data_IF_046441900385
#
_entry.id   IF_046441900385
#
_cell.length_a   1.000
_cell.length_b   1.000
_cell.length_c   1.000
_cell.angle_alpha   90.00
_cell.angle_beta   90.00
_cell.angle_gamma   90.00
#
_symmetry.space_group_name_H-M   'P 1'
#
loop_
_entity.id
_entity.type
_entity.pdbx_description
1 polymer ?
#
# COMPACT_ATOMS: atom_id res chain seq x y z
N UNK A 1 -11.76 -16.02 8.05
CA UNK A 1 -12.60 -16.39 7.53
C UNK A 1 -12.88 -16.75 6.57
N UNK A 2 -13.82 -17.85 6.66
CA UNK A 2 -13.95 -18.85 5.78
C UNK A 2 -15.31 -17.82 4.78
N UNK A 3 -14.66 -17.88 3.50
CA UNK A 3 -15.55 -16.79 2.32
C UNK A 3 -16.69 -17.97 2.58
N UNK A 4 -18.04 -17.27 2.90
CA UNK A 4 -19.06 -17.24 2.29
C UNK A 4 -18.99 -16.98 1.41
N UNK A 5 -19.47 -18.29 0.39
CA UNK A 5 -19.58 -17.53 -1.22
C UNK A 5 -20.98 -17.44 -1.02
N UNK A 6 -21.70 -16.45 -1.66
CA UNK A 6 -22.70 -16.20 -1.85
C UNK A 6 -23.46 -16.69 -2.36
N UNK A 7 -24.54 -17.58 -2.00
CA UNK A 7 -25.95 -18.02 -2.55
C UNK A 7 -25.17 -19.75 -2.74
N UNK A 8 -24.44 -20.32 -2.04
CA UNK A 8 -24.67 -21.93 -2.13
C UNK A 8 -24.54 -22.68 -0.68
N UNK A 9 -25.44 -22.91 -0.54
CA UNK A 9 -26.06 -24.03 0.81
C UNK A 9 -25.42 -25.06 0.51
N UNK A 10 -23.96 -25.03 1.48
CA UNK A 10 -23.15 -26.68 2.11
C UNK A 10 -24.21 -27.45 3.06
N UNK A 11 -24.11 -28.52 3.30
CA UNK A 11 -24.02 -29.79 3.94
C UNK A 11 -23.30 -29.53 5.41
N UNK A 12 -24.11 -29.81 6.59
CA UNK A 12 -23.22 -29.88 7.63
C UNK A 12 -22.10 -30.95 7.89
N UNK A 13 -21.07 -30.63 7.96
CA UNK A 13 -19.99 -31.57 8.21
C UNK A 13 -19.14 -31.47 9.53
N UNK A 14 -18.84 -32.72 9.90
CA UNK A 14 -18.50 -33.29 11.30
C UNK A 14 -16.74 -33.61 10.80
N UNK A 15 -16.31 -33.17 12.49
CA UNK A 15 -14.95 -33.74 12.35
C UNK A 15 -14.37 -35.26 12.86
N UNK A 16 -15.42 -35.68 12.20
CA UNK A 16 -15.46 -37.36 13.16
C UNK A 16 -14.53 -38.15 12.11
N UNK A 17 -14.29 -37.82 11.01
CA UNK A 17 -13.65 -38.64 9.56
C UNK A 17 -12.80 -39.70 10.03
N UNK A 18 -12.92 -40.93 9.36
CA UNK A 18 -11.68 -41.70 9.78
C UNK A 18 -10.59 -41.80 8.73
N UNK A 19 -9.80 -41.56 8.78
CA UNK A 19 -8.10 -41.33 8.33
C UNK A 19 -7.71 -42.50 7.45
N UNK A 20 -7.86 -44.08 8.03
CA UNK A 20 -7.78 -45.02 7.43
C UNK A 20 -8.96 -44.74 6.17
N UNK A 21 -10.41 -45.52 6.69
CA UNK A 21 -11.43 -45.21 5.29
C UNK A 21 -10.96 -44.03 4.59
N UNK A 22 -10.48 -43.12 5.12
CA UNK A 22 -10.19 -41.69 4.13
C UNK A 22 -9.22 -41.86 2.78
N UNK A 23 -8.39 -42.90 3.24
CA UNK A 23 -7.31 -43.40 2.45
C UNK A 23 -7.64 -44.57 1.31
N UNK A 24 -8.65 -45.30 2.10
CA UNK A 24 -9.28 -46.32 0.82
C UNK A 24 -10.41 -45.08 -0.20
N UNK A 25 -11.22 -44.30 0.41
CA UNK A 25 -11.77 -43.07 -0.20
C UNK A 25 -11.06 -42.98 -1.48
N UNK A 26 -9.90 -42.30 -0.82
CA UNK A 26 -8.66 -42.00 -2.15
C UNK A 26 -8.90 -42.79 -3.21
N UNK A 27 -8.50 -43.71 -2.94
CA UNK A 27 -7.93 -44.98 -4.12
C UNK A 27 -9.92 -45.53 -4.82
N UNK A 28 -10.57 -45.53 -3.87
CA UNK A 28 -11.73 -46.31 -4.44
C UNK A 28 -12.63 -44.81 -5.25
N UNK A 29 -12.53 -43.81 -4.72
CA UNK A 29 -12.96 -42.28 -5.57
C UNK A 29 -11.89 -42.24 -6.55
N UNK A 30 -10.67 -42.65 -7.07
CA UNK A 30 -9.61 -42.79 -7.88
C UNK A 30 -9.26 -41.82 -8.23
N UNK A 31 -9.00 -40.41 -6.72
CA UNK A 31 -8.39 -39.54 -6.75
C UNK A 31 -6.80 -39.40 -6.80
N UNK A 32 -6.20 -40.61 -6.80
CA UNK A 32 -4.82 -41.20 -7.21
C UNK A 32 -4.48 -40.72 -8.55
N UNK A 33 -5.62 -40.76 -9.48
CA UNK A 33 -5.40 -41.00 -10.65
C UNK A 33 -5.14 -39.21 -10.76
N UNK A 34 -5.35 -38.22 -10.42
CA UNK A 34 -4.72 -36.87 -10.65
C UNK A 34 -3.59 -36.49 -9.74
N UNK A 35 -3.86 -36.81 -8.63
CA UNK A 35 -3.04 -36.51 -7.22
C UNK A 35 -2.37 -37.63 -6.62
N UNK A 36 -0.81 -36.97 -6.77
CA UNK A 36 0.21 -38.37 -6.11
C UNK A 36 0.00 -37.81 -3.94
N UNK A 37 0.67 -38.44 -3.53
CA UNK A 37 0.88 -38.77 -2.19
C UNK A 37 2.33 -39.31 -1.87
N UNK A 38 2.88 -39.20 -1.29
CA UNK A 38 4.44 -39.19 -0.71
C UNK A 38 5.44 -39.44 -2.31
N UNK A 39 5.31 -38.50 -3.31
CA UNK A 39 6.11 -38.87 -4.46
C UNK A 39 5.80 -39.93 -5.61
N UNK A 40 3.98 -39.98 -4.86
CA UNK A 40 3.67 -41.90 -6.18
C UNK A 40 3.71 -40.73 -7.84
N UNK A 41 4.73 -40.84 -8.57
CA UNK A 41 5.21 -40.68 -10.66
C UNK A 41 3.61 -40.93 -11.04
N UNK A 42 2.10 -40.82 -10.64
CA UNK A 42 1.30 -40.24 -11.72
C UNK A 42 0.22 -39.17 -11.26
N UNK A 43 1.13 -38.21 -10.93
CA UNK A 43 0.52 -36.88 -10.63
C UNK A 43 0.53 -36.49 -12.07
N UNK A 44 -0.66 -36.06 -11.92
CA UNK A 44 -0.61 -35.17 -13.47
C UNK A 44 -1.46 -33.53 -13.41
N UNK A 45 -1.80 -33.49 -12.27
CA UNK A 45 -2.05 -32.13 -11.58
C UNK A 45 -1.75 -31.55 -10.18
N UNK A 46 -1.36 -32.70 -9.18
CA UNK A 46 -0.87 -31.94 -7.96
C UNK A 46 -1.02 -33.07 -6.93
N UNK A 47 0.66 -32.74 -5.85
CA UNK A 47 0.93 -33.46 -4.82
C UNK A 47 0.42 -33.40 -3.73
N UNK A 48 -0.89 -34.27 -2.77
CA UNK A 48 -1.59 -33.81 -1.70
C UNK A 48 -0.78 -34.10 -0.35
N UNK A 49 0.75 -34.52 -0.73
CA UNK A 49 1.48 -35.18 0.81
C UNK A 49 1.40 -34.26 1.99
N UNK A 50 2.00 -33.29 1.37
CA UNK A 50 1.48 -31.76 2.77
C UNK A 50 0.31 -30.95 2.97
N UNK A 51 -1.10 -31.85 2.52
CA UNK A 51 -2.42 -31.30 2.55
C UNK A 51 -2.45 -30.71 4.25
N UNK A 52 -2.52 -31.47 4.66
CA UNK A 52 -2.58 -31.04 6.48
C UNK A 52 -1.58 -29.85 7.14
N UNK A 53 -0.69 -29.24 6.12
CA UNK A 53 -0.13 -28.50 6.92
C UNK A 53 -0.64 -27.09 6.37
N UNK A 54 -0.61 -27.48 4.87
CA UNK A 54 -1.47 -25.95 4.22
C UNK A 54 -2.64 -25.78 4.27
N UNK A 55 -3.61 -26.65 4.51
CA UNK A 55 -5.28 -26.29 4.43
C UNK A 55 -5.91 -26.40 5.74
N UNK A 56 -7.29 -25.58 5.32
CA UNK A 56 -7.94 -25.54 7.09
C UNK A 56 -8.54 -26.79 6.58
N UNK A 57 -8.99 -27.51 7.25
CA UNK A 57 -9.97 -28.63 7.26
C UNK A 57 -11.60 -28.40 6.75
N UNK A 58 -12.01 -27.37 7.22
CA UNK A 58 -13.50 -26.73 7.02
C UNK A 58 -13.49 -26.35 5.31
N UNK A 59 -12.76 -25.39 5.17
CA UNK A 59 -12.70 -25.31 3.58
C UNK A 59 -12.16 -26.27 2.48
N UNK A 60 -11.24 -27.58 2.87
CA UNK A 60 -11.19 -28.62 2.21
C UNK A 60 -12.27 -29.63 2.35
N UNK A 61 -13.40 -29.97 2.87
CA UNK A 61 -14.58 -30.30 3.10
C UNK A 61 -15.38 -29.52 2.15
N UNK A 62 -15.68 -27.97 2.26
CA UNK A 62 -16.54 -27.79 1.15
C UNK A 62 -15.67 -27.73 -0.11
N UNK A 63 -14.54 -27.65 -0.33
CA UNK A 63 -13.73 -27.77 -1.72
C UNK A 63 -14.23 -29.04 -1.88
N UNK A 64 -13.85 -30.00 -1.49
CA UNK A 64 -13.88 -31.21 -2.14
C UNK A 64 -15.70 -31.50 -2.22
N UNK A 65 -16.62 -31.26 -1.85
CA UNK A 65 -17.97 -31.07 -2.18
C UNK A 65 -18.23 -30.23 -3.23
N UNK A 66 -17.85 -29.56 -3.64
CA UNK A 66 -18.34 -28.29 -4.70
C UNK A 66 -17.15 -27.55 -5.21
N UNK A 67 -16.22 -28.46 -6.17
CA UNK A 67 -14.59 -27.82 -6.84
C UNK A 67 -15.05 -26.21 -7.53
N UNK A 68 -16.01 -26.65 -8.55
CA UNK A 68 -16.30 -25.61 -9.99
C UNK A 68 -16.93 -24.47 -8.71
N UNK A 69 -17.25 -23.86 -7.42
CA UNK A 69 -17.25 -22.90 -6.60
C UNK A 69 -16.35 -21.99 -6.26
N UNK A 70 -14.91 -22.65 -6.16
CA UNK A 70 -14.07 -22.23 -5.80
C UNK A 70 -12.96 -21.64 -7.25
N UNK A 71 -13.17 -22.43 -7.97
CA UNK A 71 -11.79 -22.44 -8.76
C UNK A 71 -12.48 -22.82 -10.28
N UNK A 72 -13.80 -22.16 -10.23
CA UNK A 72 -14.83 -21.81 -11.82
C UNK A 72 -15.38 -23.33 -12.68
N UNK A 73 -16.40 -23.04 -13.38
CA UNK A 73 -16.80 -24.11 -14.35
C UNK A 73 -15.83 -24.84 -15.17
N UNK A 74 -14.55 -23.87 -15.45
CA UNK A 74 -13.42 -24.88 -15.81
C UNK A 74 -12.26 -25.84 -14.93
N UNK A 75 -13.18 -26.24 -13.74
CA UNK A 75 -11.95 -26.88 -12.86
C UNK A 75 -11.78 -28.54 -13.69
N UNK A 76 -10.68 -28.60 -13.60
CA UNK A 76 -10.03 -29.90 -14.11
C UNK A 76 -10.42 -30.88 -12.96
N UNK A 77 -10.89 -30.23 -11.65
CA UNK A 77 -11.37 -31.57 -10.16
C UNK A 77 -12.87 -31.10 -10.50
N UNK A 78 -13.36 -32.84 -10.50
CA UNK A 78 -14.85 -33.17 -10.81
C UNK A 78 -15.57 -33.22 -9.26
N UNK A 79 -16.80 -32.25 -9.42
CA UNK A 79 -17.59 -32.73 -7.98
C UNK A 79 -18.33 -34.16 -7.52
N UNK A 80 -17.36 -34.90 -7.66
CA UNK A 80 -17.95 -36.95 -7.31
C UNK A 80 -18.60 -36.95 -6.78
N UNK A 81 -18.85 -35.98 -5.20
CA UNK A 81 -19.81 -36.37 -4.00
C UNK A 81 -20.78 -35.92 -3.86
N UNK A 82 -20.89 -34.23 -4.78
CA UNK A 82 -22.16 -33.47 -4.32
C UNK A 82 -21.96 -33.12 -6.14
N UNK A 83 -23.16 -32.69 -6.47
CA UNK A 83 -23.74 -31.61 -7.64
C UNK A 83 -24.14 -30.71 -7.17
N UNK A 84 -24.26 -29.18 -7.89
CA UNK A 84 -25.28 -28.52 -7.74
C UNK A 84 -27.02 -28.57 -8.25
N UNK A 85 -27.71 -28.17 -7.49
CA UNK A 85 -29.21 -28.11 -8.14
C UNK A 85 -29.33 -27.38 -9.33
N UNK A 86 -30.37 -27.29 -10.25
CA UNK A 86 -30.80 -26.84 -11.60
C UNK A 86 -30.17 -25.16 -11.39
N UNK A 87 -30.83 -24.58 -10.00
CA UNK A 87 -30.74 -23.08 -9.60
C UNK A 87 -29.31 -22.90 -9.49
N UNK A 88 -28.33 -23.65 -9.03
CA UNK A 88 -26.70 -23.42 -8.44
C UNK A 88 -26.98 -22.68 -6.96
N UNK A 89 -27.74 -22.99 -6.35
CA UNK A 89 -28.10 -22.71 -5.46
C UNK A 89 -27.77 -23.70 -3.59
N UNK A 90 -27.73 -24.79 -4.01
CA UNK A 90 -28.09 -26.35 -3.05
C UNK A 90 -27.14 -27.25 -3.93
N UNK A 91 -26.47 -28.03 -2.65
CA UNK A 91 -25.88 -29.54 -2.78
C UNK A 91 -26.51 -30.20 -2.57
N UNK A 92 -26.70 -31.31 -4.15
CA UNK A 92 -26.71 -32.42 -3.93
C UNK A 92 -26.62 -33.64 -4.20
N UNK A 93 -26.08 -34.79 -2.91
CA UNK A 93 -25.16 -35.79 -2.77
C UNK A 93 -25.62 -36.52 -3.99
N UNK A 94 -24.29 -36.88 -4.69
CA UNK A 94 -24.65 -37.80 -6.36
C UNK A 94 -23.97 -39.04 -5.33
N UNK A 95 -23.14 -39.46 -4.20
CA UNK A 95 -23.43 -40.83 -4.03
C UNK A 95 -23.70 -41.06 -2.35
N UNK A 96 -23.90 -41.91 -2.09
CA UNK A 96 -24.29 -42.61 -0.95
C UNK A 96 -23.31 -42.22 0.11
N UNK A 97 -23.86 -42.01 1.35
CA UNK A 97 -22.61 -41.48 2.22
C UNK A 97 -21.81 -40.70 1.92
N UNK A 98 -21.94 -39.73 1.27
CA UNK A 98 -21.35 -38.71 0.19
C UNK A 98 -20.90 -37.89 1.90
N UNK A 99 -21.09 -37.20 2.75
CA UNK A 99 -21.41 -36.81 3.64
C UNK A 99 -19.62 -37.46 4.75
N UNK A 100 -20.28 -38.62 4.77
CA UNK A 100 -19.51 -39.55 5.58
C UNK A 100 -17.80 -39.45 4.77
N UNK A 101 -17.68 -39.85 3.34
CA UNK A 101 -16.98 -39.86 2.79
C UNK A 101 -16.19 -38.44 2.47
N UNK A 102 -16.52 -37.30 2.35
CA UNK A 102 -15.69 -35.99 2.60
C UNK A 102 -15.19 -35.99 3.89
N UNK A 103 -15.80 -36.94 5.01
CA UNK A 103 -15.34 -36.30 6.58
C UNK A 103 -13.76 -37.27 6.11
N UNK A 104 -14.17 -38.50 6.14
CA UNK A 104 -13.01 -39.14 5.39
C UNK A 104 -11.60 -39.16 4.99
N UNK A 105 -12.16 -38.75 4.03
CA UNK A 105 -11.16 -38.23 3.25
C UNK A 105 -10.25 -36.91 3.56
N UNK A 106 -11.15 -35.94 3.80
CA UNK A 106 -10.54 -34.65 4.61
C UNK A 106 -9.29 -35.28 5.98
N UNK A 107 -10.23 -35.84 6.84
CA UNK A 107 -9.29 -36.71 8.23
C UNK A 107 -8.30 -37.36 7.42
N UNK A 108 -7.94 -37.92 6.25
CA UNK A 108 -6.47 -38.64 5.43
C UNK A 108 -5.63 -37.78 5.02
N UNK A 109 -6.26 -37.04 4.51
CA UNK A 109 -5.67 -35.34 4.10
C UNK A 109 -4.98 -34.65 4.99
N UNK A 110 -5.51 -34.76 6.07
CA UNK A 110 -5.36 -33.36 7.27
C UNK A 110 -3.78 -34.09 8.08
N UNK A 111 -4.04 -35.83 8.01
CA UNK A 111 -2.88 -36.41 8.53
C UNK A 111 -2.09 -36.23 7.62
N UNK A 112 -1.72 -36.14 6.55
CA UNK A 112 -0.59 -35.73 5.37
C UNK A 112 0.30 -34.65 6.09
N UNK A 113 1.50 -34.28 6.88
CA UNK A 113 1.83 -33.10 7.48
C UNK A 113 3.37 -33.56 7.36
N UNK A 114 3.60 -32.60 6.79
CA UNK A 114 5.46 -32.13 7.12
C UNK A 114 5.68 -31.55 8.74
N UNK A 115 6.48 -32.42 9.01
CA UNK A 115 6.97 -32.13 10.82
C UNK A 115 7.16 -30.42 10.58
N UNK A 116 8.18 -30.10 10.04
CA UNK A 116 8.37 -28.39 9.84
C UNK A 116 7.06 -27.79 10.19
N UNK A 117 6.13 -27.76 9.44
CA UNK A 117 5.25 -26.80 9.58
C UNK A 117 4.36 -26.84 11.32
N UNK A 118 4.33 -28.22 11.54
CA UNK A 118 3.87 -27.92 12.83
C UNK A 118 4.46 -26.77 14.02
N UNK A 119 6.01 -26.24 13.99
CA UNK A 119 6.53 -25.44 14.67
C UNK A 119 6.11 -24.27 13.94
N UNK A 120 6.05 -24.41 12.96
CA UNK A 120 5.80 -22.15 12.20
C UNK A 120 4.26 -22.85 12.19
N UNK A 121 3.39 -22.99 12.70
CA UNK A 121 2.06 -22.88 13.03
C UNK A 121 1.82 -22.76 14.57
N UNK A 122 2.76 -23.52 15.59
CA UNK A 122 3.22 -22.75 17.04
C UNK A 122 3.68 -21.39 16.94
N UNK A 123 4.68 -21.43 16.27
CA UNK A 123 5.54 -20.28 16.31
C UNK A 123 4.03 -19.27 16.17
N UNK A 124 3.58 -19.28 15.02
CA UNK A 124 2.42 -18.32 14.78
C UNK A 124 1.01 -17.97 15.19
N UNK A 125 0.95 -19.04 16.05
CA UNK A 125 -0.26 -19.34 17.03
C UNK A 125 0.25 -18.24 18.62
N UNK A 126 2.08 -18.46 19.08
CA UNK A 126 2.57 -17.15 19.75
C UNK A 126 2.64 -16.04 19.39
N UNK A 127 2.57 -15.47 18.00
CA UNK A 127 3.08 -14.48 17.47
C UNK A 127 1.97 -13.94 17.13
N UNK A 128 0.67 -14.41 17.38
CA UNK A 128 -0.67 -13.85 16.97
C UNK A 128 -0.97 -13.46 18.16
N UNK A 129 -1.22 -14.24 19.24
CA UNK A 129 -1.35 -14.52 20.65
C UNK A 129 -0.66 -12.80 21.19
N UNK A 130 1.05 -12.35 20.84
CA UNK A 130 1.79 -11.61 21.52
C UNK A 130 1.21 -10.28 20.49
N UNK A 131 0.49 -10.00 19.96
CA UNK A 131 0.18 -9.11 18.58
C UNK A 131 -1.28 -8.91 18.29
N UNK A 132 -2.59 -8.76 19.45
CA UNK A 132 -4.06 -8.84 19.20
C UNK A 132 -4.29 -8.07 18.63
N UNK A 133 -3.56 -6.98 18.28
CA UNK A 133 -4.05 -5.54 17.44
C UNK A 133 -3.99 -6.05 15.87
N UNK A 134 -3.27 -6.69 15.67
CA UNK A 134 -3.20 -7.08 14.18
C UNK A 134 -4.29 -7.71 13.37
N UNK A 135 -5.47 -7.50 12.82
CA UNK A 135 -6.35 -8.11 12.65
C UNK A 135 -6.55 -8.89 11.38
N UNK A 136 -7.20 -9.50 10.61
CA UNK A 136 -7.81 -10.00 9.29
C UNK A 136 -7.37 -8.88 8.29
N UNK A 137 -8.22 -7.58 9.25
CA UNK A 137 -8.49 -6.12 8.85
C UNK A 137 -6.90 -5.68 8.06
N UNK A 138 -6.34 -5.61 8.99
CA UNK A 138 -5.11 -5.22 9.00
C UNK A 138 -4.35 -5.95 7.84
N UNK A 139 -3.86 -7.58 7.93
CA UNK A 139 -3.97 -8.22 7.01
C UNK A 139 -4.08 -8.19 5.80
N UNK A 140 -5.14 -7.76 5.00
CA UNK A 140 -5.98 -7.60 3.88
C UNK A 140 -5.41 -6.13 3.69
N UNK A 141 -5.24 -5.30 4.51
CA UNK A 141 -4.68 -3.95 3.74
C UNK A 141 -3.07 -4.41 3.90
N UNK A 142 -2.39 -4.68 4.30
CA UNK A 142 -0.84 -5.09 4.00
C UNK A 142 -1.08 -6.45 2.77
N UNK A 143 -2.01 -6.62 2.47
CA UNK A 143 -1.75 -7.75 1.21
C UNK A 143 -2.07 -6.72 0.08
N UNK A 144 -3.07 -5.71 -0.08
CA UNK A 144 -3.24 -4.51 -1.22
C UNK A 144 -1.95 -3.82 -1.19
N UNK A 145 -1.95 -3.40 0.49
CA UNK A 145 -0.29 -2.66 0.24
C UNK A 145 0.84 -2.66 -0.55
N UNK A 146 0.99 -4.11 -0.40
CA UNK A 146 2.04 -4.89 -0.98
C UNK A 146 2.17 -5.57 -2.16
N UNK A 147 1.02 -4.78 -2.72
CA UNK A 147 0.85 -5.46 -3.79
C UNK A 147 0.98 -6.91 -4.14
N UNK A 148 0.31 -7.85 -3.20
CA UNK A 148 0.16 -8.99 -3.73
C UNK A 148 -0.73 -9.60 -4.34
N UNK A 149 -1.82 -8.68 -4.59
CA UNK A 149 -2.76 -8.64 -5.80
C UNK A 149 -2.51 -8.53 -7.12
N UNK A 150 -1.35 -7.72 -7.26
CA UNK A 150 -1.25 -7.63 -8.53
C UNK A 150 -0.49 -8.46 -9.48
N UNK A 151 0.00 -9.81 -8.18
CA UNK A 151 0.39 -11.18 -9.03
C UNK A 151 -0.50 -11.97 -8.57
N UNK A 152 -0.47 -12.00 -7.45
CA UNK A 152 -1.91 -12.96 -6.94
C UNK A 152 -3.14 -12.52 -6.77
N UNK A 153 -3.89 -13.50 -7.36
CA UNK A 153 -5.65 -13.57 -7.27
C UNK A 153 -5.96 -13.86 -6.16
N UNK A 154 -6.98 -13.05 -5.49
CA UNK A 154 -7.62 -13.20 -4.21
C UNK A 154 -8.46 -12.39 -3.62
N UNK A 155 -9.81 -13.01 -3.81
CA UNK A 155 -10.64 -12.61 -3.49
C UNK A 155 -11.63 -11.63 -4.35
N UNK A 156 -12.54 -11.10 -3.55
CA UNK A 156 -13.50 -10.05 -4.21
C UNK A 156 -12.98 -8.46 -4.56
N UNK A 157 -11.59 -8.48 -4.24
CA UNK A 157 -10.84 -6.98 -3.85
C UNK A 157 -9.52 -7.31 -5.31
N UNK A 158 -9.93 -8.28 -6.33
CA UNK A 158 -9.21 -7.72 -7.25
C UNK A 158 -9.12 -6.60 -8.36
N UNK A 159 -9.20 -5.03 -7.25
CA UNK A 159 -9.57 -4.00 -8.01
C UNK A 159 -8.30 -3.64 -7.84
N UNK A 160 -7.24 -3.58 -7.68
CA UNK A 160 -5.96 -2.54 -7.45
C UNK A 160 -5.20 -1.94 -8.95
N UNK A 161 -6.69 -1.21 -9.49
CA UNK A 161 -6.04 -0.88 -10.95
C UNK A 161 -5.13 0.30 -11.17
N UNK A 162 -4.95 0.92 -10.02
CA UNK A 162 -3.73 1.90 -10.59
C UNK A 162 -2.11 1.27 -9.97
N UNK A 163 -1.40 2.01 -10.90
CA UNK A 163 0.04 1.22 -11.12
C UNK A 163 1.00 1.19 -9.87
N UNK A 164 1.55 0.49 -9.47
CA UNK A 164 2.54 -0.07 -8.12
C UNK A 164 3.60 0.40 -8.11
N UNK A 165 4.36 1.12 -9.35
CA UNK A 165 5.66 1.55 -9.24
C UNK A 165 5.49 2.52 -10.27
N UNK A 166 6.54 3.34 -10.63
CA UNK A 166 7.01 4.40 -11.75
C UNK A 166 6.59 4.00 -13.09
N UNK A 167 6.15 4.90 -13.99
CA UNK A 167 6.37 4.63 -14.79
C UNK A 167 7.15 4.89 -15.84
N UNK A 168 7.86 3.72 -16.81
CA UNK A 168 9.21 3.48 -17.01
C UNK A 168 9.20 4.25 -18.04
N UNK A 169 7.99 4.36 -18.93
CA UNK A 169 8.14 5.46 -20.37
C UNK A 169 8.78 6.46 -20.33
N UNK A 170 9.17 7.28 -19.04
CA UNK A 170 9.43 8.26 -19.12
C UNK A 170 10.89 8.78 -17.99
N UNK A 171 11.02 7.49 -17.27
CA UNK A 171 11.82 7.65 -16.16
C UNK A 171 13.11 7.94 -16.20
N UNK A 172 14.02 7.52 -17.90
CA UNK A 172 15.35 7.62 -18.37
C UNK A 172 15.66 9.46 -18.45
N UNK A 173 14.55 10.16 -18.11
CA UNK A 173 14.76 11.54 -18.42
C UNK A 173 14.94 11.81 -16.61
N UNK A 174 14.52 10.91 -15.69
CA UNK A 174 14.42 11.72 -13.51
C UNK A 174 15.68 11.01 -13.73
N UNK A 175 15.94 9.88 -13.50
CA UNK A 175 17.15 8.76 -13.13
C UNK A 175 18.61 8.96 -13.35
N UNK A 176 19.46 8.75 -12.74
CA UNK A 176 20.68 8.97 -13.04
C UNK A 176 20.86 7.04 -13.66
N UNK A 177 21.92 7.08 -14.82
CA UNK A 177 21.88 5.40 -14.96
C UNK A 177 22.74 4.44 -14.04
N UNK A 178 23.60 5.15 -13.47
CA UNK A 178 24.55 4.41 -12.55
C UNK A 178 23.66 4.28 -11.38
N UNK A 179 22.43 4.82 -10.92
CA UNK A 179 22.03 5.04 -9.54
C UNK A 179 20.81 3.41 -10.41
N UNK A 180 20.37 3.57 -11.40
CA UNK A 180 19.21 2.37 -12.04
C UNK A 180 19.88 0.86 -11.95
N UNK A 181 21.30 1.15 -12.39
CA UNK A 181 21.94 0.02 -12.60
C UNK A 181 22.02 -0.43 -10.36
N UNK A 182 22.46 0.06 -9.97
CA UNK A 182 22.79 -0.19 -8.81
C UNK A 182 21.53 -0.71 -7.72
N UNK A 183 20.27 -0.07 -8.01
CA UNK A 183 19.40 -0.24 -7.45
C UNK A 183 18.83 -1.18 -8.01
N UNK A 184 18.77 -1.44 -9.60
CA UNK A 184 18.16 -2.99 -9.61
C UNK A 184 18.84 -4.28 -9.30
N UNK A 185 19.91 -3.99 -8.77
CA UNK A 185 21.18 -5.02 -8.28
C UNK A 185 21.04 -5.33 -6.67
N UNK A 186 20.46 -4.03 -6.40
CA UNK A 186 19.93 -4.71 -4.61
C UNK A 186 18.83 -3.35 -4.91
N UNK A 187 17.81 -3.45 -4.31
CA UNK A 187 16.45 -2.55 -4.27
C UNK A 187 16.34 -2.62 -2.81
N UNK A 188 16.34 -0.87 -2.31
CA UNK A 188 15.83 -0.77 -0.97
C UNK A 188 14.70 0.80 -0.70
N UNK A 189 14.39 0.90 0.00
CA UNK A 189 13.22 1.21 0.38
C UNK A 189 13.39 3.25 -0.21
N UNK A 190 13.01 3.36 -1.22
CA UNK A 190 13.68 5.19 -1.61
C UNK A 190 12.30 5.90 -1.33
N UNK A 191 11.56 5.24 -1.02
CA UNK A 191 10.07 6.00 -0.49
C UNK A 191 9.92 4.71 0.99
N UNK A 192 10.08 5.26 2.14
CA UNK A 192 9.39 4.25 3.12
C UNK A 192 8.02 3.76 3.28
N UNK A 193 6.92 4.48 2.68
CA UNK A 193 5.95 3.82 2.75
C UNK A 193 4.91 3.58 1.74
N UNK A 194 6.35 3.47 0.27
CA UNK A 194 5.88 3.02 -1.24
C UNK A 194 5.88 4.36 -2.34
N UNK A 195 5.89 3.95 -3.41
CA UNK A 195 5.98 4.81 -4.68
C UNK A 195 4.62 5.63 -4.09
N UNK A 196 3.14 5.08 -4.08
CA UNK A 196 2.17 6.32 -3.62
C UNK A 196 2.41 6.12 -2.38
N UNK A 197 2.23 7.14 -1.71
CA UNK A 197 2.21 6.95 0.20
C UNK A 197 1.16 6.62 0.84
N UNK A 198 1.93 5.34 1.28
CA UNK A 198 0.37 4.53 1.97
C UNK A 198 0.29 3.28 1.45
N UNK A 199 0.75 3.53 -0.06
CA UNK A 199 0.50 1.98 -0.59
C UNK A 199 1.27 0.77 -0.33
N UNK A 200 2.56 1.47 0.06
CA UNK A 200 2.89 0.07 0.66
C UNK A 200 4.12 -0.66 -0.36
N UNK A 201 3.83 0.12 -1.65
CA UNK A 201 4.33 -1.00 -2.66
C UNK A 201 5.88 -0.95 -2.47
N UNK A 202 7.01 -2.40 -2.37
CA UNK A 202 7.85 -2.39 -2.72
C UNK A 202 8.37 -3.03 -3.92
N UNK A 203 9.70 -2.47 -4.52
CA UNK A 203 10.31 -3.08 -5.32
C UNK A 203 10.93 -4.52 -4.94
N UNK A 204 10.45 -5.71 -5.33
CA UNK A 204 10.93 -7.00 -5.01
C UNK A 204 12.49 -6.93 -5.41
N UNK A 205 13.22 -7.74 -4.77
CA UNK A 205 14.59 -8.15 -5.05
C UNK A 205 14.25 -9.52 -5.69
N UNK A 206 14.76 -9.25 -7.12
CA UNK A 206 14.30 -10.12 -8.32
C UNK A 206 15.98 -11.38 -8.67
N UNK A 207 16.74 -11.06 -7.31
CA UNK A 207 18.05 -11.46 -7.61
C UNK A 207 18.55 -11.59 -9.34
N UNK A 208 18.60 -10.35 -10.23
CA UNK A 208 18.90 -10.24 -11.01
C UNK A 208 20.27 -10.91 -11.63
N UNK A 209 21.00 -11.05 -12.46
CA UNK A 209 22.49 -11.26 -12.56
C UNK A 209 22.89 -10.26 -13.42
N UNK A 210 23.67 -9.69 -13.32
CA UNK A 210 24.55 -8.65 -13.65
C UNK A 210 24.00 -8.25 -15.00
N UNK A 211 24.42 -9.48 -15.80
CA UNK A 211 24.14 -9.47 -17.52
C UNK A 211 22.61 -9.02 -17.15
N UNK A 212 21.81 -9.08 -16.63
CA UNK A 212 19.99 -8.62 -16.90
C UNK A 212 20.13 -7.61 -16.47
N UNK A 213 20.59 -7.11 -14.87
CA UNK A 213 20.82 -5.70 -14.74
C UNK A 213 21.13 -4.34 -15.75
N UNK A 214 22.21 -4.72 -16.67
CA UNK A 214 22.83 -4.12 -17.38
C UNK A 214 21.16 -4.22 -18.93
N UNK A 215 20.90 -5.07 -19.49
CA UNK A 215 20.00 -5.36 -20.02
C UNK A 215 19.05 -4.58 -20.61
N UNK A 216 18.15 -4.73 -18.88
CA UNK A 216 16.95 -3.69 -18.48
C UNK A 216 17.54 -2.25 -18.58
N UNK A 217 18.80 -2.05 -17.73
CA UNK A 217 19.17 -1.04 -17.43
C UNK A 217 19.48 0.10 -19.18
N UNK A 218 19.74 -0.99 -20.14
CA UNK A 218 19.84 -0.50 -21.59
C UNK A 218 18.90 -0.09 -22.46
N UNK A 219 17.78 -0.88 -21.78
CA UNK A 219 16.54 -0.42 -22.55
C UNK A 219 15.95 0.39 -21.82
N UNK A 220 15.39 0.38 -20.77
CA UNK A 220 15.22 1.68 -20.06
C UNK A 220 15.87 3.11 -20.52
N UNK A 221 16.85 3.24 -20.66
CA UNK A 221 17.88 3.93 -21.48
C UNK A 221 18.07 4.51 -22.94
N UNK A 222 17.26 3.27 -23.35
CA UNK A 222 17.90 3.46 -25.06
C UNK A 222 17.06 4.39 -25.90
N UNK A 223 16.04 5.27 -25.34
CA UNK A 223 15.75 6.76 -26.35
C UNK A 223 16.19 7.96 -25.27
N UNK A 224 17.20 7.99 -24.59
CA UNK A 224 17.79 9.10 -23.85
C UNK A 224 18.10 10.47 -25.07
N UNK A 225 17.41 11.23 -25.44
CA UNK A 225 17.19 12.73 -26.17
C UNK A 225 17.57 14.19 -25.87
N UNK A 226 17.83 13.81 -24.11
CA UNK A 226 17.83 14.73 -23.44
C UNK A 226 19.02 15.17 -22.78
N UNK A 227 19.58 16.04 -23.40
CA UNK A 227 20.99 16.37 -22.51
C UNK A 227 21.01 17.98 -23.00
N UNK A 228 21.09 18.83 -21.44
CA UNK A 228 21.25 19.87 -21.28
C UNK A 228 22.43 20.37 -20.43
N UNK A 229 23.00 21.74 -20.90
CA UNK A 229 24.55 21.97 -20.56
C UNK A 229 24.37 22.72 -19.39
N UNK A 230 25.64 22.39 -18.65
CA UNK A 230 26.09 23.23 -17.35
C UNK A 230 24.85 23.20 -15.85
N UNK A 231 25.96 22.53 -14.97
CA UNK A 231 25.20 22.41 -13.91
C UNK A 231 25.29 23.94 -12.63
N UNK A 232 24.26 24.47 -12.06
CA UNK A 232 24.82 25.55 -11.63
C UNK A 232 26.05 25.21 -10.81
N UNK A 233 26.75 26.82 -10.47
CA UNK A 233 28.03 26.62 -9.95
C UNK A 233 27.70 26.22 -8.07
N UNK A 234 28.77 25.50 -7.52
CA UNK A 234 28.41 25.17 -6.30
C UNK A 234 27.85 26.22 -5.11
N UNK A 235 26.98 26.28 -4.45
CA UNK A 235 26.40 27.42 -3.80
C UNK A 235 27.56 27.77 -2.47
N UNK A 236 27.57 28.89 -2.20
CA UNK A 236 28.30 29.73 -1.45
C UNK A 236 27.80 29.11 -0.08
N UNK A 237 28.49 29.38 1.16
CA UNK A 237 28.43 28.47 2.01
C UNK A 237 27.11 29.71 2.76
N UNK A 238 27.20 30.87 2.50
CA UNK A 238 26.07 31.87 3.12
C UNK A 238 25.14 31.25 2.21
N UNK A 239 24.78 31.23 0.96
CA UNK A 239 23.45 30.48 0.50
C UNK A 239 23.24 29.22 1.20
N UNK A 240 24.23 28.24 1.05
CA UNK A 240 23.66 27.04 2.04
C UNK A 240 22.77 27.36 3.34
N UNK A 241 23.81 28.09 4.05
CA UNK A 241 23.45 28.35 5.58
C UNK A 241 21.64 28.97 5.89
N UNK A 242 21.58 29.83 4.73
CA UNK A 242 20.58 31.01 4.42
C UNK A 242 19.25 29.67 4.07
N UNK A 243 19.52 28.88 3.10
CA UNK A 243 18.46 27.73 2.76
C UNK A 243 18.34 26.54 3.72
N UNK A 244 19.07 26.45 4.38
CA UNK A 244 18.81 25.22 5.70
C UNK A 244 18.07 25.92 6.73
N UNK A 245 18.19 27.31 7.04
CA UNK A 245 17.33 28.11 8.18
C UNK A 245 15.78 27.86 7.63
N UNK A 246 16.04 28.21 5.98
CA UNK A 246 14.57 28.35 5.41
C UNK A 246 14.17 26.80 5.52
N UNK A 247 14.75 25.90 5.17
CA UNK A 247 13.91 24.51 5.38
C UNK A 247 13.67 24.01 6.66
N UNK A 248 14.49 24.94 7.48
CA UNK A 248 14.14 24.24 9.40
C UNK A 248 12.78 25.00 10.03
N UNK A 249 13.02 26.17 9.19
CA UNK A 249 12.08 27.43 10.14
C UNK A 249 10.76 27.72 8.78
N UNK A 250 10.78 27.81 7.73
CA UNK A 250 10.04 28.46 6.95
C UNK A 250 9.09 27.76 6.20
N UNK A 251 10.03 26.63 5.57
CA UNK A 251 9.43 25.97 4.26
C UNK A 251 9.10 24.84 4.94
N UNK A 252 8.16 24.23 3.92
CA UNK A 252 6.93 23.20 4.38
C UNK A 252 7.63 21.85 3.75
N UNK A 253 8.94 21.99 3.16
CA UNK A 253 9.60 20.68 2.79
C UNK A 253 9.73 19.73 3.86
N UNK A 254 9.79 19.91 4.79
CA UNK A 254 10.61 18.81 5.55
C UNK A 254 9.50 18.35 6.62
N UNK A 255 7.92 18.69 5.98
CA UNK A 255 6.86 18.15 6.77
C UNK A 255 6.55 17.03 5.75
N UNK A 256 6.89 16.78 5.07
CA UNK A 256 7.06 15.40 4.01
C UNK A 256 8.36 14.82 4.01
N UNK A 257 9.27 15.26 3.68
CA UNK A 257 10.41 15.21 3.21
C UNK A 257 11.84 14.67 4.12
N UNK A 258 12.47 14.04 4.27
CA UNK A 258 13.82 13.92 5.24
C UNK A 258 14.99 14.67 4.77
N UNK A 259 15.77 15.74 5.44
CA UNK A 259 16.97 15.77 4.95
C UNK A 259 18.19 15.33 6.38
N UNK A 260 18.77 14.76 6.31
CA UNK A 260 19.87 14.46 7.37
C UNK A 260 19.41 13.31 8.53
N UNK A 261 18.19 12.41 8.47
CA UNK A 261 17.29 11.95 8.95
C UNK A 261 16.43 13.15 9.72
N UNK A 262 16.59 14.34 9.33
CA UNK A 262 15.52 15.14 10.54
C UNK A 262 14.01 15.46 9.66
N UNK A 263 12.76 15.25 9.87
CA UNK A 263 11.55 15.45 8.86
C UNK A 263 10.91 14.33 8.78
N UNK A 264 9.94 14.91 7.75
CA UNK A 264 8.57 13.94 7.49
C UNK A 264 9.43 12.42 6.61
N UNK A 265 8.65 11.70 6.51
CA UNK A 265 9.28 9.89 5.93
C UNK A 265 7.94 9.80 4.81
N UNK A 266 7.53 10.77 4.49
CA UNK A 266 6.35 10.75 3.08
C UNK A 266 6.74 10.58 1.59
N UNK A 267 7.84 11.89 1.78
CA UNK A 267 8.75 12.02 0.50
C UNK A 267 10.37 11.00 0.82
N UNK A 268 10.48 10.80 -0.35
CA UNK A 268 12.10 10.38 -0.09
C UNK A 268 12.94 10.94 0.53
N UNK A 269 14.37 10.46 0.90
CA UNK A 269 15.15 11.40 1.56
C UNK A 269 15.96 12.64 0.93
N UNK A 270 16.65 13.87 1.04
CA UNK A 270 16.97 14.65 0.64
C UNK A 270 18.04 14.69 0.08
N UNK A 271 18.85 13.66 1.29
CA UNK A 271 20.29 14.23 1.28
C UNK A 271 21.25 13.72 0.30
N UNK A 272 20.51 12.57 -0.68
CA UNK A 272 21.39 12.19 -1.79
C UNK A 272 20.58 11.93 -2.96
N UNK A 273 20.13 13.16 -2.99
CA UNK A 273 19.18 13.77 -4.43
C UNK A 273 20.36 13.48 -5.89
N UNK A 274 21.43 14.08 -5.83
CA UNK A 274 22.21 13.82 -7.26
C UNK A 274 22.57 12.70 -7.17
N UNK A 275 22.86 11.68 -6.58
CA UNK A 275 23.20 10.33 -7.06
C UNK A 275 22.06 9.91 -7.89
N UNK A 276 21.26 10.09 -6.96
CA UNK A 276 19.58 9.39 -7.79
C UNK A 276 19.00 9.97 -9.17
N UNK A 277 18.57 11.63 -9.01
CA UNK A 277 18.47 12.24 -9.69
C UNK A 277 18.83 13.13 -10.64
N UNK A 278 18.75 13.28 -12.17
CA UNK A 278 19.12 14.39 -13.17
C UNK A 278 18.82 15.77 -11.92
N UNK A 279 19.62 17.03 -12.40
CA UNK A 279 19.41 18.01 -11.90
C UNK A 279 18.22 18.59 -12.74
N UNK A 280 17.98 18.70 -13.75
CA UNK A 280 16.93 19.00 -14.60
C UNK A 280 15.46 18.81 -13.89
N UNK A 281 15.52 17.59 -13.25
CA UNK A 281 14.06 16.92 -12.73
C UNK A 281 13.82 17.69 -11.35
N UNK A 282 15.14 17.68 -10.89
CA UNK A 282 14.92 17.92 -9.31
C UNK A 282 14.78 19.77 -9.48
N UNK A 283 14.89 20.33 -10.32
CA UNK A 283 14.38 21.74 -10.68
C UNK A 283 12.92 21.34 -11.04
N UNK A 284 12.50 20.79 -12.01
CA UNK A 284 11.25 20.13 -12.55
C UNK A 284 10.18 19.95 -11.11
N UNK A 285 10.53 19.41 -10.78
CA UNK A 285 9.90 18.72 -9.59
C UNK A 285 9.41 19.58 -8.44
N UNK A 286 10.38 20.19 -8.23
CA UNK A 286 10.25 21.84 -7.20
C UNK A 286 9.30 23.11 -8.23
N UNK A 287 9.73 23.31 -9.07
CA UNK A 287 8.85 24.14 -9.96
C UNK A 287 8.05 23.91 -10.15
N UNK A 288 7.53 22.82 -10.02
CA UNK A 288 6.01 22.33 -10.99
C UNK A 288 5.63 20.85 -10.67
N UNK A 289 5.60 20.85 -9.75
CA UNK A 289 5.50 19.18 -9.11
C UNK A 289 4.75 18.47 -10.40
N UNK A 290 3.50 18.95 -10.44
CA UNK A 290 2.05 17.99 -11.01
C UNK A 290 2.59 17.92 -12.54
N UNK A 291 2.81 18.73 -12.98
CA UNK A 291 3.75 19.02 -14.04
C UNK A 291 5.21 17.67 -14.65
N UNK A 292 5.88 17.80 -13.34
CA UNK A 292 6.95 16.81 -13.32
C UNK A 292 6.77 15.56 -12.87
N UNK A 293 5.37 15.74 -12.30
CA UNK A 293 5.39 13.85 -11.99
C UNK A 293 3.52 13.73 -12.26
N UNK A 294 2.97 13.67 -13.00
CA UNK A 294 1.62 13.34 -12.57
C UNK A 294 1.12 12.62 -11.55
N UNK A 295 -0.29 13.25 -10.64
CA UNK A 295 -0.25 12.49 -9.59
C UNK A 295 0.66 12.18 -9.02
N UNK A 296 1.55 13.42 -8.80
CA UNK A 296 2.10 13.35 -7.43
C UNK A 296 1.53 13.96 -6.71
N UNK A 297 1.64 13.71 -4.95
CA UNK A 297 1.04 14.03 -3.58
C UNK A 297 1.72 15.36 -3.71
N UNK A 298 3.18 15.78 -4.08
CA UNK A 298 3.81 16.41 -3.64
C UNK A 298 3.10 18.00 -3.83
N UNK A 299 2.84 18.90 -2.90
CA UNK A 299 1.90 20.34 -2.96
C UNK A 299 3.11 21.07 -4.24
N UNK A 300 2.79 22.29 -4.39
CA UNK A 300 3.42 23.09 -5.23
C UNK A 300 3.18 24.12 -4.38
N UNK A 301 4.73 24.07 -3.76
CA UNK A 301 4.58 25.22 -2.88
C UNK A 301 5.46 27.00 -3.63
N UNK A 302 4.55 27.91 -3.03
CA UNK A 302 4.63 29.34 -3.47
C UNK A 302 5.88 29.79 -2.43
N UNK A 303 6.95 30.21 -3.51
CA UNK A 303 7.94 30.91 -2.77
C UNK A 303 8.28 31.81 -4.12
N UNK A 304 9.22 32.95 -3.25
CA UNK A 304 10.13 33.85 -4.40
C UNK A 304 11.45 33.08 -5.91
N UNK A 305 11.05 33.40 -6.92
CA UNK A 305 11.89 32.78 -7.53
C UNK A 305 13.47 32.53 -7.35
N UNK A 306 14.00 34.02 -6.51
CA UNK A 306 15.35 33.55 -6.36
C UNK A 306 15.60 32.51 -5.26
N UNK A 307 14.91 32.80 -4.54
CA UNK A 307 14.82 32.10 -3.36
C UNK A 307 14.63 30.31 -3.45
N UNK A 308 13.42 29.79 -4.84
CA UNK A 308 13.51 28.11 -5.17
C UNK A 308 14.83 28.04 -5.64
N UNK A 309 15.59 29.07 -6.72
CA UNK A 309 17.01 28.84 -7.28
C UNK A 309 17.46 28.50 -6.79
N UNK A 310 18.00 29.27 -5.40
CA UNK A 310 19.10 28.70 -4.27
C UNK A 310 18.56 27.53 -3.48
N UNK A 311 17.35 27.11 -3.21
CA UNK A 311 16.77 25.63 -3.00
C UNK A 311 17.59 24.34 -3.55
N UNK A 312 17.32 25.14 -5.26
CA UNK A 312 17.60 24.17 -6.23
C UNK A 312 18.83 23.81 -6.15
N UNK A 313 19.71 24.97 -6.36
CA UNK A 313 21.27 24.61 -6.49
C UNK A 313 22.23 24.08 -5.10
N UNK A 314 21.45 24.35 -3.86
CA UNK A 314 21.94 24.08 -2.67
C UNK A 314 21.25 22.31 -2.58
N UNK A 315 20.14 21.83 -2.65
CA UNK A 315 19.90 20.86 -3.26
C UNK A 315 20.30 19.36 -4.18
N UNK A 316 21.06 20.24 -5.38
CA UNK A 316 21.73 19.66 -6.35
C UNK A 316 23.08 19.20 -6.28
N UNK A 317 23.63 20.05 -4.94
CA UNK A 317 25.33 19.62 -4.71
C UNK A 317 25.11 19.13 -3.08
N UNK A 318 24.20 18.57 -3.13
CA UNK A 318 23.80 17.54 -1.07
C UNK A 318 24.56 16.55 -1.76
N UNK A 319 25.55 16.21 -0.86
CA UNK A 319 26.62 15.13 -1.57
C UNK A 319 26.87 13.56 -0.24
N UNK A 320 25.90 13.80 0.82
CA UNK A 320 26.04 13.01 2.03
C UNK A 320 25.93 11.68 1.44
N UNK A 321 26.51 10.57 1.61
CA UNK A 321 26.01 9.05 2.31
C UNK A 321 25.32 9.03 3.30
N UNK A 322 23.83 9.07 3.24
CA UNK A 322 23.53 8.16 4.24
C UNK A 322 22.71 6.91 3.74
N UNK A 323 22.43 6.18 4.62
CA UNK A 323 22.10 4.69 4.84
C UNK A 323 20.87 4.44 4.20
N UNK A 324 21.01 3.32 3.15
CA UNK A 324 20.04 3.24 2.43
C UNK A 324 18.77 3.38 3.23
N UNK A 325 17.24 3.94 2.66
CA UNK A 325 16.04 3.78 3.78
C UNK A 325 15.98 1.98 3.64
N UNK A 326 14.92 2.39 4.57
CA UNK A 326 14.18 1.07 5.53
C UNK A 326 12.73 1.13 5.03
N UNK A 327 12.07 0.06 4.55
CA UNK A 327 10.65 0.25 4.68
C UNK A 327 10.30 0.62 5.99
N UNK A 328 8.95 0.76 6.35
CA UNK A 328 8.54 0.20 7.30
C UNK A 328 7.30 -0.72 7.66
N UNK A 329 6.84 -1.09 8.57
CA UNK A 329 6.15 -1.92 8.95
C UNK A 329 4.60 -1.50 8.17
N UNK A 330 4.01 -2.18 8.00
CA UNK A 330 3.02 -1.77 7.53
C UNK A 330 1.48 -2.33 8.60
N UNK A 331 1.72 -2.95 9.45
CA UNK A 331 1.29 -3.61 10.79
C UNK A 331 1.49 -2.59 11.67
N UNK A 332 2.01 -2.04 11.64
CA UNK A 332 2.61 -0.39 13.09
C UNK A 332 1.86 0.64 12.26
N UNK A 333 1.88 0.74 10.60
CA UNK A 333 1.43 2.05 10.31
C UNK A 333 0.30 1.83 8.98
N UNK A 334 -0.40 0.92 9.23
CA UNK A 334 -1.77 0.51 8.42
C UNK A 334 -2.37 2.12 7.44
N UNK A 335 -2.29 1.95 6.29
CA UNK A 335 -2.56 3.31 5.49
C UNK A 335 -3.81 2.53 4.28
N UNK A 336 -4.69 3.89 3.60
CA UNK A 336 -5.72 3.65 3.09
C UNK A 336 -5.63 4.45 2.15
N UNK A 337 -5.61 3.85 0.80
CA UNK A 337 -6.70 4.53 -0.74
C UNK A 337 -5.75 5.00 -1.88
N UNK A 338 -6.59 4.54 -3.18
CA UNK A 338 -6.41 5.02 -4.41
C UNK A 338 -7.41 5.81 -4.95
N UNK A 339 -7.50 6.09 -6.44
CA UNK A 339 -6.92 7.65 -7.07
C UNK A 339 -7.96 8.19 -7.99
N UNK A 340 -9.21 7.68 -8.46
CA UNK A 340 -9.63 7.46 -9.78
C UNK A 340 -11.40 8.58 -9.38
N UNK A 341 -11.17 9.65 -9.66
CA UNK A 341 -12.37 10.54 -9.53
C UNK A 341 -12.60 10.06 -7.40
N UNK A 342 -11.35 10.94 -6.94
CA UNK A 342 -11.20 11.19 -5.29
C UNK A 342 -12.60 11.85 -5.04
N UNK A 343 -13.26 11.73 -3.95
CA UNK A 343 -14.73 12.29 -3.24
C UNK A 343 -13.86 13.33 -2.36
N UNK A 344 -14.40 14.13 -1.36
CA UNK A 344 -13.84 14.98 -0.92
C UNK A 344 -13.12 14.01 0.50
N UNK A 345 -13.89 12.88 0.47
CA UNK A 345 -12.96 11.84 1.81
C UNK A 345 -11.99 11.02 1.30
N UNK A 346 -12.01 11.21 -0.22
CA UNK A 346 -10.83 10.54 -0.44
C UNK A 346 -9.54 11.07 -0.81
N UNK A 347 -10.19 12.87 -0.77
CA UNK A 347 -8.48 13.96 -1.43
C UNK A 347 -8.48 14.22 0.27
N UNK A 348 -8.97 14.09 1.57
CA UNK A 348 -8.21 14.16 2.79
C UNK A 348 -8.05 12.76 3.01
N UNK A 349 -7.83 11.48 2.90
CA UNK A 349 -7.45 10.40 3.64
C UNK A 349 -5.87 10.36 2.70
N UNK A 350 -5.95 10.98 1.25
CA UNK A 350 -4.92 10.80 0.64
C UNK A 350 -3.98 11.74 0.89
N UNK A 351 -4.34 12.91 1.54
CA UNK A 351 -3.60 14.12 1.83
C UNK A 351 -3.38 14.66 2.87
N UNK A 352 -4.07 14.59 3.84
CA UNK A 352 -4.64 15.08 5.08
C UNK A 352 -4.18 14.06 6.24
N UNK A 353 -5.00 13.29 6.22
CA UNK A 353 -4.85 11.25 7.21
C UNK A 353 -3.64 11.33 7.15
N UNK A 354 -2.72 11.13 6.61
CA UNK A 354 -1.21 10.56 6.35
C UNK A 354 -0.80 11.46 7.49
N UNK A 355 -1.09 13.11 8.06
CA UNK A 355 -0.72 13.17 9.08
C UNK A 355 -1.77 13.69 10.36
N UNK A 356 -3.22 13.88 9.63
CA UNK A 356 -3.61 14.02 10.65
C UNK A 356 -4.56 13.20 11.69
N UNK A 357 -4.34 11.52 10.81
CA UNK A 357 -4.84 10.48 11.36
C UNK A 357 -6.44 10.27 9.97
N UNK A 358 -7.27 8.84 9.79
CA UNK A 358 -8.27 8.63 9.33
C UNK A 358 -9.47 9.14 9.51
N UNK A 359 -9.73 9.33 10.95
CA UNK A 359 -10.59 9.74 11.58
C UNK A 359 -10.13 10.99 12.03
N UNK A 360 -9.25 11.50 11.69
CA UNK A 360 -9.16 13.23 12.24
C UNK A 360 -8.60 13.17 13.77
N UNK A 361 -7.81 12.33 14.18
CA UNK A 361 -7.40 12.54 15.72
C UNK A 361 -5.77 12.59 15.91
N UNK A 362 -5.46 12.97 14.53
CA UNK A 362 -3.68 13.63 14.75
C UNK A 362 -2.63 12.98 14.91
N UNK A 363 -3.53 11.48 14.74
CA UNK A 363 -2.50 10.09 14.95
C UNK A 363 -2.44 9.42 13.28
N UNK A 364 -1.84 9.93 12.55
CA UNK A 364 -1.62 9.89 11.38
C UNK A 364 -0.46 8.97 11.13
N UNK A 365 0.18 8.47 10.03
CA UNK A 365 1.57 7.69 10.49
C UNK A 365 2.43 8.50 10.75
N UNK A 366 2.73 9.94 9.85
CA UNK A 366 3.55 10.87 9.89
C UNK A 366 3.99 11.56 10.81
N UNK A 367 2.89 11.27 11.95
CA UNK A 367 2.47 12.18 13.18
C UNK A 367 4.09 12.24 13.87
N UNK A 368 4.14 10.83 14.01
CA UNK A 368 5.00 10.61 15.28
C UNK A 368 6.98 10.76 14.62
N UNK A 369 6.64 11.23 13.56
CA UNK A 369 8.07 11.94 13.11
C UNK A 369 8.21 13.57 13.18
N UNK A 370 7.22 14.41 13.40
CA UNK A 370 6.88 15.67 13.21
C UNK A 370 7.37 16.11 14.66
N UNK A 371 7.88 17.39 14.88
CA UNK A 371 8.74 17.61 15.76
C UNK A 371 7.38 18.46 16.82
N UNK A 372 6.18 18.66 15.65
CA UNK A 372 4.98 19.33 16.21
C UNK A 372 3.86 18.66 15.94
N UNK A 373 3.27 17.95 17.18
CA UNK A 373 1.68 17.30 16.65
C UNK A 373 0.93 18.18 15.67
N UNK A 374 0.13 16.70 14.73
CA UNK A 374 -0.50 17.62 13.91
C UNK A 374 -2.06 18.31 14.90
N UNK A 375 -2.99 19.22 14.29
CA UNK A 375 -3.98 19.25 14.90
C UNK A 375 -5.15 18.29 14.68
N UNK A 376 -6.07 17.93 15.85
CA UNK A 376 -6.76 16.72 16.25
C UNK A 376 -7.88 17.41 15.13
N UNK A 377 -8.67 16.89 13.78
CA UNK A 377 -9.59 17.78 13.63
C UNK A 377 -11.03 17.07 13.86
N UNK A 378 -11.54 15.83 14.66
CA UNK A 378 -11.60 15.19 15.18
C UNK A 378 -11.89 16.02 16.71
N UNK A 379 -11.50 16.65 17.13
CA UNK A 379 -11.73 17.35 18.52
C UNK A 379 -12.85 18.46 18.26
N UNK A 380 -14.07 18.17 18.66
CA UNK A 380 -15.05 19.20 18.49
C UNK A 380 -15.02 20.73 19.30
N UNK A 381 -14.02 20.44 20.33
CA UNK A 381 -14.26 21.69 21.41
C UNK A 381 -13.26 22.99 20.40
N UNK A 382 -11.87 21.80 20.18
CA UNK A 382 -11.20 22.98 19.52
C UNK A 382 -11.53 23.55 17.86
N UNK A 383 -12.13 22.42 17.13
CA UNK A 383 -12.93 22.80 15.90
C UNK A 383 -13.73 23.75 15.82
N UNK A 384 -14.85 23.37 16.89
CA UNK A 384 -16.10 24.62 16.84
C UNK A 384 -15.67 25.71 16.81
N UNK A 385 -14.56 26.62 17.43
CA UNK A 385 -14.20 27.91 18.06
C UNK A 385 -13.83 28.65 16.65
N UNK A 386 -13.48 27.38 15.28
CA UNK A 386 -12.53 27.98 14.37
C UNK A 386 -13.65 28.26 13.38
N UNK A 387 -13.83 29.31 12.38
CA UNK A 387 -14.80 29.75 11.75
C UNK A 387 -14.04 29.09 10.19
N UNK A 388 -15.62 28.81 9.29
CA UNK A 388 -14.34 27.78 8.07
C UNK A 388 -13.89 28.42 7.14
N UNK A 389 -13.52 30.00 7.20
CA UNK A 389 -12.38 30.82 6.24
C UNK A 389 -10.99 30.34 7.04
N UNK A 390 -11.17 30.25 8.46
CA UNK A 390 -9.26 30.33 8.81
C UNK A 390 -9.45 28.58 8.38
N UNK A 391 -9.98 27.73 8.63
CA UNK A 391 -9.97 26.73 8.13
C UNK A 391 -9.85 26.36 6.48
N UNK A 392 -10.42 27.28 5.71
CA UNK A 392 -9.88 27.71 3.83
C UNK A 392 -8.84 27.68 3.94
N UNK A 393 -8.30 28.82 5.09
CA UNK A 393 -7.19 29.57 4.34
C UNK A 393 -5.83 28.90 5.42
N UNK A 394 -5.87 27.81 6.18
CA UNK A 394 -5.09 26.84 6.60
C UNK A 394 -4.65 25.38 5.91
N UNK A 395 -6.05 25.43 5.14
CA UNK A 395 -5.68 24.06 3.78
C UNK A 395 -4.99 24.97 2.68
N UNK A 396 -5.74 26.19 2.27
CA UNK A 396 -4.99 26.87 0.82
C UNK A 396 -3.34 27.49 0.96
N UNK A 397 -3.44 28.05 2.20
CA UNK A 397 -1.89 28.41 2.81
C UNK A 397 -0.91 27.94 3.89
N UNK A 398 -1.42 27.12 3.86
CA UNK A 398 -0.39 26.13 5.06
C UNK A 398 -0.37 26.76 6.46
N UNK A 399 0.13 25.83 7.20
CA UNK A 399 -0.06 26.43 8.76
C UNK A 399 0.91 27.58 9.30
N UNK A 400 1.52 28.00 8.50
CA UNK A 400 2.40 29.13 8.83
C UNK A 400 1.57 30.75 8.96
N UNK A 401 0.44 30.85 7.70
CA UNK A 401 -0.10 32.26 7.98
C UNK A 401 -1.33 32.04 9.01
N UNK A 402 -1.80 30.81 9.76
CA UNK A 402 -2.13 30.96 11.11
C UNK A 402 -1.55 31.05 11.98
N UNK A 403 -0.09 31.09 12.27
CA UNK A 403 0.88 31.07 13.32
C UNK A 403 0.51 29.61 14.01
N UNK A 404 0.74 28.50 13.15
CA UNK A 404 0.46 27.15 13.52
C UNK A 404 2.19 26.73 12.80
N UNK A 405 2.13 25.52 12.46
CA UNK A 405 3.48 24.65 12.41
C UNK A 405 3.67 24.97 10.68
N UNK A 406 4.43 25.32 10.52
CA UNK A 406 5.18 25.70 8.85
C UNK A 406 5.28 24.09 8.23
N UNK A 407 5.15 22.93 8.70
CA UNK A 407 4.93 21.76 8.43
C UNK A 407 3.74 20.74 7.87
N UNK A 408 3.10 22.00 8.13
CA UNK A 408 1.71 22.24 7.14
C UNK A 408 1.87 22.73 6.00
N UNK A 409 1.71 21.69 4.23
CA UNK A 409 1.97 22.96 3.43
C UNK A 409 0.65 23.35 2.99
N UNK A 410 1.20 24.30 2.01
CA UNK A 410 -0.03 24.97 1.45
C UNK A 410 -0.69 24.06 0.38
N UNK A 411 -1.47 24.36 0.09
CA UNK A 411 -2.51 23.18 -0.68
C UNK A 411 -3.47 24.11 -1.97
N UNK A 412 -3.23 25.45 -2.05
CA UNK A 412 -3.89 26.30 -2.82
C UNK A 412 -3.37 26.57 -4.50
N UNK A 413 -2.65 25.95 -4.52
CA UNK A 413 -1.47 25.77 -6.13
C UNK A 413 -1.82 24.45 -6.50
N UNK A 414 -2.31 23.28 -5.55
CA UNK A 414 -2.58 22.40 -5.72
C UNK A 414 -4.36 21.85 -6.06
N UNK A 415 -5.03 22.12 -5.05
CA UNK A 415 -6.59 21.58 -4.73
C UNK A 415 -7.05 23.27 -5.57
N UNK A 416 -8.02 22.89 -5.73
CA UNK A 416 -9.30 23.88 -6.28
C UNK A 416 -10.41 24.69 -5.08
N UNK A 417 -10.76 25.57 -5.25
CA UNK A 417 -11.76 26.31 -4.31
C UNK A 417 -12.55 25.48 -3.95
N UNK A 418 -13.32 24.31 -4.54
CA UNK A 418 -14.51 23.55 -4.51
C UNK A 418 -13.97 22.74 -3.34
N UNK A 419 -12.55 22.06 -3.84
CA UNK A 419 -12.07 20.89 -3.22
C UNK A 419 -11.69 20.99 -1.80
N UNK A 420 -11.13 22.16 -1.56
CA UNK A 420 -10.79 22.59 -0.47
C UNK A 420 -11.84 23.45 0.56
N UNK A 421 -12.96 23.69 0.15
CA UNK A 421 -14.74 23.87 1.14
C UNK A 421 -15.09 23.04 0.89
N UNK A 422 -14.81 21.70 0.23
CA UNK A 422 -15.49 20.37 0.64
C UNK A 422 -14.51 19.72 1.93
N UNK A 423 -13.49 19.61 1.60
CA UNK A 423 -12.23 19.08 3.04
C UNK A 423 -12.63 20.26 4.46
N UNK A 424 -13.13 21.43 4.62
CA UNK A 424 -13.64 22.28 5.57
C UNK A 424 -15.12 21.39 5.86
N UNK A 425 -15.56 20.86 5.03
CA UNK A 425 -17.29 20.61 5.57
C UNK A 425 -17.09 18.97 5.94
N UNK A 426 -15.78 18.33 5.29
CA UNK A 426 -15.42 17.36 5.82
C UNK A 426 -14.87 17.25 7.31
N UNK A 427 -13.97 18.23 7.97
CA UNK A 427 -13.88 18.19 8.57
C UNK A 427 -14.65 18.80 9.94
N UNK A 428 -15.34 19.02 9.10
CA UNK A 428 -16.70 19.13 10.11
C UNK A 428 -17.47 18.30 10.80
N UNK A 429 -17.84 17.61 9.59
CA UNK A 429 -18.03 15.64 9.95
C UNK A 429 -17.61 14.83 10.71
N UNK A 430 -16.13 15.34 10.50
CA UNK A 430 -14.91 14.49 11.72
C UNK A 430 -15.20 14.58 13.39
N UNK A 431 -15.52 16.42 12.98
CA UNK A 431 -15.26 16.82 14.46
C UNK A 431 -17.31 16.89 15.13
N UNK A 432 -17.97 16.35 14.31
CA UNK A 432 -19.28 16.78 14.86
C UNK A 432 -19.90 17.67 15.30
N UNK A 433 -18.92 19.06 14.68
CA UNK A 433 -19.10 20.19 15.13
C UNK A 433 -19.47 21.48 13.89
N UNK A 434 -20.29 22.55 14.07
CA UNK A 434 -20.44 23.86 13.61
C UNK A 434 -19.47 25.07 13.82
N UNK A 435 -19.31 26.10 13.02
CA UNK A 435 -18.52 26.79 13.19
C UNK A 435 -19.06 28.22 14.36
N UNK A 436 -18.11 28.71 15.00
CA UNK A 436 -18.79 29.74 15.53
C UNK A 436 -19.75 30.35 15.40
N UNK A 437 -20.91 31.08 16.01
CA UNK A 437 -22.27 31.32 15.42
C UNK A 437 -21.77 32.96 14.34
N UNK A 438 -20.90 33.57 15.12
CA UNK A 438 -20.49 34.81 14.84
C UNK A 438 -20.04 35.24 13.10
N UNK A 439 -19.74 33.73 12.76
CA UNK A 439 -18.79 33.81 11.67
C UNK A 439 -19.62 32.73 10.67
N UNK A 440 -20.85 33.09 10.51
CA UNK A 440 -22.29 32.30 10.00
C UNK A 440 -22.66 33.85 8.91
N UNK A 441 -22.72 33.78 7.94
CA UNK A 441 -23.18 34.83 7.35
C UNK A 441 -24.57 34.71 6.73
N UNK A 442 -25.21 33.34 6.48
CA UNK A 442 -26.29 32.94 6.05
C UNK A 442 -26.87 33.02 4.77
N UNK A 443 -25.28 33.35 3.82
CA UNK A 443 -25.27 33.45 2.55
C UNK A 443 -24.80 32.11 1.82
N UNK A 444 -25.28 31.53 1.11
CA UNK A 444 -25.07 30.02 0.30
C UNK A 444 -24.06 30.78 -0.54
N UNK A 445 -22.75 30.26 -0.42
CA UNK A 445 -21.65 30.65 -0.94
C UNK A 445 -22.05 30.32 -2.71
N UNK A 446 -22.38 31.34 -3.74
CA UNK A 446 -22.58 30.64 -4.88
C UNK A 446 -21.49 30.46 -6.46
#
# INVERSE_FOLDING_TARGET
NIRDIPNVRFPEFKNTGDPKLGKEDFRTLSCNVCHAVDGSNTAVISDLSNTGSKINEKWLKKFIAAPSVFIGKESIMPGLLYHLNADSTELEASLENATSRIENLSAYLMSLKDKGHDKTREQFEKVKAANPQITVEVGKKIYLSQNCAGCHLSGEDAQWNAPVGPDLTTINSHLNKDWVKNYLSNPYAVRPFGFYPGSGSRMPDFSLSVAEVDSITSFIFSNENFKMANHPDEPSQFISNKVEVMLDEKLPCLGCHSLGGKGGKIGPELSNLNARLKPEYIAAIISNPKAAMPGTIMPQIAMPSNLRNQLINYLTHLGDSLPQGKYLSLVDHPITLQRDQLSIKDIYLSKCAICHGENGNGDGFNAAYLITPPTQHADAKYMSEKPDDTLFDGIFAGGYILNKSHLMPAWGNTLNNEEITGLVQYMRELCSCNPPKWSSDNKTVK
#
